data_IF_832384185730
#
_entry.id   IF_832384185730
#
_cell.length_a   1.000
_cell.length_b   1.000
_cell.length_c   1.000
_cell.angle_alpha   90.00
_cell.angle_beta   90.00
_cell.angle_gamma   90.00
#
_symmetry.space_group_name_H-M   'P 1'
#
loop_
_entity.id
_entity.type
_entity.pdbx_description
1 polymer ?
#
# COMPACT_ATOMS: atom_id res chain seq x y z
N UNK A 1 -12.14 18.14 16.14
CA UNK A 1 -13.17 16.88 15.48
C UNK A 1 -12.46 15.82 14.44
N UNK A 2 -12.70 14.25 15.05
CA UNK A 2 -12.04 13.41 14.76
C UNK A 2 -12.48 12.47 13.92
N UNK A 3 -11.30 11.59 13.37
CA UNK A 3 -11.75 10.86 12.38
C UNK A 3 -10.58 9.43 12.26
N UNK A 4 -10.64 8.78 11.76
CA UNK A 4 -9.87 7.53 11.03
C UNK A 4 -9.68 7.77 9.67
N UNK A 5 -8.75 7.41 9.64
CA UNK A 5 -8.04 7.18 7.87
C UNK A 5 -7.48 5.98 7.46
N UNK A 6 -7.67 5.35 6.62
CA UNK A 6 -7.52 3.91 5.75
C UNK A 6 -5.64 4.23 5.24
N UNK A 7 -5.12 4.75 6.63
CA UNK A 7 -4.07 4.37 6.40
C UNK A 7 -3.51 3.52 7.51
N UNK A 8 -2.38 2.84 7.56
CA UNK A 8 -2.56 1.54 8.29
C UNK A 8 -0.97 1.89 9.15
N UNK A 9 -0.80 1.79 10.52
CA UNK A 9 0.36 1.59 11.29
C UNK A 9 0.51 0.32 11.82
N UNK A 10 1.27 -0.41 10.71
CA UNK A 10 1.60 -2.01 11.12
C UNK A 10 3.02 -1.83 11.50
N UNK A 11 4.06 -1.29 11.30
CA UNK A 11 5.29 -1.62 12.11
C UNK A 11 6.32 0.09 12.29
N UNK A 12 7.62 -0.08 13.04
CA UNK A 12 8.08 1.41 13.22
C UNK A 12 7.15 2.53 13.71
N UNK A 13 6.01 2.30 14.43
CA UNK A 13 5.19 3.07 15.19
C UNK A 13 5.44 4.88 14.85
N UNK A 14 6.76 4.95 15.71
CA UNK A 14 6.95 5.98 16.38
C UNK A 14 7.30 6.89 15.08
N UNK A 15 8.26 6.68 13.86
CA UNK A 15 8.57 6.90 12.97
C UNK A 15 7.71 6.88 11.76
N UNK A 16 6.57 6.14 11.75
CA UNK A 16 5.58 5.76 10.79
C UNK A 16 4.51 7.02 11.50
N UNK A 17 4.31 7.35 12.51
CA UNK A 17 3.88 8.55 13.20
C UNK A 17 4.40 9.60 13.07
N UNK A 18 5.70 9.82 13.32
CA UNK A 18 6.29 11.08 12.46
C UNK A 18 6.22 11.75 10.79
N UNK A 19 6.05 10.02 9.84
CA UNK A 19 6.27 10.14 8.39
C UNK A 19 4.84 10.90 8.22
N UNK A 20 3.85 10.44 8.78
CA UNK A 20 2.38 10.64 8.65
C UNK A 20 2.23 12.19 9.16
N UNK A 21 2.60 12.86 10.26
CA UNK A 21 2.64 13.85 10.52
C UNK A 21 3.42 15.13 9.65
N UNK A 22 4.81 14.46 9.33
CA UNK A 22 5.49 15.44 8.04
C UNK A 22 4.40 15.36 6.58
N UNK A 23 3.81 14.52 6.57
CA UNK A 23 3.01 14.23 5.18
C UNK A 23 2.17 15.22 5.72
N UNK A 24 1.24 15.17 6.59
CA UNK A 24 -0.10 16.14 6.46
C UNK A 24 0.43 17.49 6.85
N UNK A 25 1.34 17.98 7.58
CA UNK A 25 1.97 19.19 7.81
C UNK A 25 2.24 19.89 6.38
N UNK A 26 3.06 19.08 5.57
CA UNK A 26 3.11 19.35 4.24
C UNK A 26 1.50 19.68 3.15
N UNK A 27 0.69 18.80 3.66
CA UNK A 27 -0.27 18.91 2.43
C UNK A 27 -1.56 20.22 3.00
N UNK A 28 -0.92 20.46 4.54
CA UNK A 28 -2.20 21.31 5.34
C UNK A 28 -1.74 22.61 5.79
N UNK A 29 -0.50 22.59 4.98
CA UNK A 29 0.47 23.91 5.06
C UNK A 29 -0.33 25.52 5.52
N UNK A 30 -1.13 25.46 4.38
CA UNK A 30 -1.88 26.59 4.34
C UNK A 30 -3.18 27.10 5.51
N UNK A 31 -3.49 25.84 6.25
CA UNK A 31 -4.84 25.97 6.72
C UNK A 31 -4.26 26.66 8.40
N UNK A 32 -5.33 27.19 9.18
CA UNK A 32 -5.28 27.44 10.70
C UNK A 32 -5.81 26.94 11.38
N UNK A 33 -5.31 25.38 12.20
CA UNK A 33 -5.46 24.37 12.53
C UNK A 33 -4.30 23.16 13.61
N UNK A 34 -4.53 23.04 14.59
CA UNK A 34 -3.90 22.03 15.26
C UNK A 34 -4.41 20.71 15.13
N UNK A 35 -3.44 19.69 15.05
CA UNK A 35 -3.74 18.50 14.43
C UNK A 35 -2.61 17.64 15.32
N UNK A 36 -3.89 16.30 16.12
CA UNK A 36 -3.26 15.33 16.56
C UNK A 36 -3.58 14.08 16.09
N UNK A 37 -2.40 13.10 16.11
CA UNK A 37 -2.12 12.03 15.08
C UNK A 37 -1.84 10.91 16.21
N UNK A 38 -2.64 10.11 15.76
CA UNK A 38 -2.55 8.65 16.88
C UNK A 38 -2.47 7.59 15.96
N UNK A 39 -3.60 6.18 16.27
CA UNK A 39 -3.77 5.65 15.49
C UNK A 39 -4.95 4.61 16.70
N UNK A 40 -5.50 3.66 15.83
CA UNK A 40 -6.82 3.32 17.05
C UNK A 40 -6.41 1.69 17.08
N UNK A 41 -7.21 0.90 17.97
CA UNK A 41 -6.52 -0.30 18.66
C UNK A 41 -6.63 -1.37 17.23
N UNK A 42 -7.37 -1.16 16.35
CA UNK A 42 -7.42 -1.88 14.57
C UNK A 42 -6.02 -0.97 13.67
N UNK A 43 -5.20 -0.31 14.45
CA UNK A 43 -4.18 0.16 13.86
C UNK A 43 -4.32 1.39 12.23
N UNK A 44 -5.46 1.61 12.41
CA UNK A 44 -5.94 2.92 11.73
C UNK A 44 -5.66 4.17 11.96
N UNK A 45 -4.99 5.12 11.42
CA UNK A 45 -4.24 6.49 11.62
C UNK A 45 -5.79 7.20 12.46
N UNK A 46 -5.60 7.64 13.33
CA UNK A 46 -6.74 8.51 14.12
C UNK A 46 -6.14 10.28 14.06
N UNK A 47 -6.74 10.93 13.66
CA UNK A 47 -6.35 12.29 13.28
C UNK A 47 -7.58 12.77 14.17
N UNK A 48 -7.31 14.12 15.28
CA UNK A 48 -8.31 14.98 16.07
C UNK A 48 -7.53 16.29 14.95
N UNK A 49 -8.33 17.40 15.10
CA UNK A 49 -8.38 18.46 14.68
C UNK A 49 -8.83 19.68 15.01
N UNK A 50 -8.26 21.02 15.32
CA UNK A 50 -8.88 21.91 16.26
C UNK A 50 -8.26 23.32 15.58
N UNK A 51 -8.83 24.03 15.54
CA UNK A 51 -9.60 25.51 14.71
C UNK A 51 -10.30 25.69 13.24
N UNK A 52 -10.03 26.61 13.03
CA UNK A 52 -11.08 27.65 12.14
C UNK A 52 -10.77 26.90 10.90
N UNK A 53 -9.49 25.78 10.23
CA UNK A 53 -10.10 25.07 9.19
C UNK A 53 -10.25 23.71 9.38
N UNK A 54 -10.33 23.48 10.55
CA UNK A 54 -10.30 22.02 11.13
C UNK A 54 -12.03 21.29 9.80
N UNK A 55 -12.61 21.20 10.35
CA UNK A 55 -13.37 21.00 8.69
C UNK A 55 -13.09 20.44 7.55
N UNK A 56 -12.29 21.23 6.99
CA UNK A 56 -12.06 21.24 5.55
C UNK A 56 -10.52 20.50 5.59
N UNK A 57 -9.71 20.85 6.65
CA UNK A 57 -8.65 19.35 6.14
C UNK A 57 -9.07 18.21 7.12
N UNK A 58 -10.00 17.84 7.86
CA UNK A 58 -10.55 16.72 8.13
C UNK A 58 -11.22 16.02 6.67
N UNK A 59 -12.22 16.90 5.79
CA UNK A 59 -12.87 16.38 4.50
C UNK A 59 -11.71 15.96 3.50
N UNK A 60 -10.65 17.11 3.03
CA UNK A 60 -9.64 16.40 2.66
C UNK A 60 -8.65 15.32 2.87
N UNK A 61 -8.83 15.19 4.23
CA UNK A 61 -7.80 13.91 4.75
C UNK A 61 -8.33 12.88 4.17
N UNK A 62 -9.94 12.87 4.50
CA UNK A 62 -11.26 11.80 4.26
C UNK A 62 -11.23 11.58 2.61
N UNK A 63 -11.47 12.19 1.66
CA UNK A 63 -11.12 12.45 0.28
C UNK A 63 -9.62 11.49 -0.37
N UNK A 64 -8.68 12.10 0.54
CA UNK A 64 -6.88 11.95 -0.30
C UNK A 64 -7.06 10.50 0.58
N UNK A 65 -7.31 10.06 1.52
CA UNK A 65 -6.64 8.42 1.94
C UNK A 65 -7.99 7.42 2.33
N UNK A 66 -9.42 7.70 2.05
CA UNK A 66 -10.63 7.24 2.89
C UNK A 66 -10.55 7.06 3.93
N UNK A 67 -11.16 6.05 4.59
CA UNK A 67 -11.64 6.04 5.78
C UNK A 67 -12.20 4.22 6.31
N UNK A 68 -11.69 3.68 6.98
CA UNK A 68 -11.89 2.50 7.45
C UNK A 68 -13.86 2.51 7.37
N UNK A 69 -13.81 1.15 6.55
CA UNK A 69 -14.89 0.27 6.37
C UNK A 69 -15.25 -0.90 6.87
N UNK A 70 -16.14 -0.64 8.35
CA UNK A 70 -16.77 -2.26 8.73
C UNK A 70 -17.91 -2.46 8.34
N UNK A 71 -18.73 -1.92 7.55
CA UNK A 71 -19.70 -2.41 7.14
C UNK A 71 -20.02 -2.06 5.53
N UNK A 72 -19.19 -3.56 4.52
CA UNK A 72 -18.80 -2.81 3.77
C UNK A 72 -20.09 -3.30 2.47
N UNK A 73 -20.36 -2.46 2.11
CA UNK A 73 -21.67 -2.78 0.59
C UNK A 73 -21.16 -3.43 -0.81
N UNK A 74 -22.02 -4.19 -1.21
CA UNK A 74 -21.69 -4.66 -2.38
C UNK A 74 -21.47 -3.34 -3.65
N UNK A 75 -21.22 -3.86 -4.89
CA UNK A 75 -20.84 -2.96 -5.85
C UNK A 75 -20.12 -2.16 -5.56
N UNK A 76 -19.64 -1.64 -4.49
CA UNK A 76 -18.40 -0.66 -3.62
C UNK A 76 -17.09 -0.94 -3.99
N UNK A 77 -16.42 0.25 -3.95
CA UNK A 77 -14.97 -0.18 -4.40
C UNK A 77 -14.14 0.43 -2.70
N UNK A 78 -13.31 -0.29 -1.87
CA UNK A 78 -12.81 0.32 -0.68
C UNK A 78 -11.29 -0.05 -1.29
N UNK A 79 -10.38 1.01 -0.47
CA UNK A 79 -9.16 1.30 -0.11
C UNK A 79 -8.87 0.14 1.34
N UNK A 80 -7.88 -0.87 1.05
CA UNK A 80 -7.26 -1.31 2.72
C UNK A 80 -6.13 -2.01 1.81
N UNK A 81 -5.38 -2.67 2.71
CA UNK A 81 -3.91 -3.04 2.69
C UNK A 81 -4.27 -4.61 2.97
N UNK A 82 -3.43 -5.35 2.05
CA UNK A 82 -3.26 -6.63 2.58
C UNK A 82 -2.86 -6.76 3.58
N UNK A 83 -3.47 -7.76 4.15
CA UNK A 83 -2.98 -8.29 5.77
C UNK A 83 -2.56 -9.65 5.61
N UNK A 84 -2.72 -10.80 5.07
CA UNK A 84 -1.56 -11.35 4.89
C UNK A 84 -2.24 -12.29 3.28
N UNK A 85 -1.20 -13.40 2.79
CA UNK A 85 -1.01 -13.78 1.67
C UNK A 85 -0.92 -15.36 2.03
N UNK A 86 -1.98 -16.39 1.98
CA UNK A 86 -2.62 -17.56 2.19
C UNK A 86 -2.58 -18.66 0.94
N UNK A 87 -1.88 -19.77 1.16
CA UNK A 87 -2.10 -20.48 -0.10
C UNK A 87 -3.37 -20.31 -0.85
N UNK A 88 -5.01 -20.31 -0.24
CA UNK A 88 -6.02 -20.05 -1.13
C UNK A 88 -6.82 -19.11 -1.00
N UNK A 89 -6.04 -18.41 -0.50
CA UNK A 89 -6.26 -16.56 -0.68
C UNK A 89 -6.04 -15.22 0.29
N UNK A 90 -6.42 -14.32 -0.42
CA UNK A 90 -5.48 -13.35 0.16
C UNK A 90 -6.28 -12.38 0.75
N UNK A 91 -6.05 -11.92 2.36
CA UNK A 91 -7.04 -11.08 3.49
C UNK A 91 -6.69 -9.72 2.91
N UNK A 92 -7.43 -8.99 2.79
CA UNK A 92 -7.34 -7.29 2.63
C UNK A 92 -8.33 -6.98 3.76
N UNK A 93 -7.83 -6.12 4.62
CA UNK A 93 -7.88 -5.24 5.94
C UNK A 93 -8.32 -3.89 5.24
N UNK A 94 -10.28 -3.97 5.09
CA UNK A 94 -10.71 -2.45 4.71
C UNK A 94 -11.45 -1.88 5.78
N UNK A 95 -11.11 -2.36 7.23
CA UNK A 95 -11.47 -1.71 8.54
C UNK A 95 -12.62 -3.34 8.74
N UNK A 96 -12.91 -3.87 7.71
CA UNK A 96 -13.46 -5.51 7.83
C UNK A 96 -12.01 -6.09 7.49
N UNK A 97 -11.89 -7.57 7.86
CA UNK A 97 -10.92 -8.20 7.18
C UNK A 97 -11.91 -9.20 6.00
N UNK A 98 -11.21 -8.71 4.23
CA UNK A 98 -12.04 -9.43 3.69
C UNK A 98 -11.32 -10.26 2.74
N UNK A 99 -11.51 -11.62 2.10
CA UNK A 99 -11.32 -12.76 1.53
C UNK A 99 -11.13 -12.28 0.50
N UNK A 100 -10.06 -12.13 -0.63
CA UNK A 100 -9.90 -12.71 -2.33
C UNK A 100 -9.45 -13.72 -2.56
N UNK A 101 -10.44 -14.73 -2.63
CA UNK A 101 -9.98 -16.35 -2.80
C UNK A 101 -9.41 -16.41 -4.78
N UNK A 102 -9.19 -17.18 -5.30
CA UNK A 102 -8.70 -17.84 -7.03
C UNK A 102 -9.53 -17.24 -7.44
N UNK A 103 -10.95 -17.29 -7.28
CA UNK A 103 -11.92 -16.74 -8.19
C UNK A 103 -11.90 -15.00 -8.65
N UNK A 104 -11.81 -14.80 -7.41
CA UNK A 104 -11.32 -13.18 -7.33
C UNK A 104 -10.20 -12.86 -7.74
N UNK A 105 -9.23 -13.46 -7.97
CA UNK A 105 -8.25 -13.07 -8.96
C UNK A 105 -8.23 -13.59 -10.49
N UNK A 106 -9.35 -13.76 -10.93
CA UNK A 106 -9.08 -14.74 -12.69
C UNK A 106 -8.46 -13.15 -13.76
N UNK A 107 -9.00 -12.49 -13.36
CA UNK A 107 -8.20 -11.02 -14.05
C UNK A 107 -6.71 -10.96 -14.09
N UNK A 108 -5.65 -11.21 -12.63
CA UNK A 108 -4.27 -11.78 -12.53
C UNK A 108 -4.19 -12.80 -12.96
N UNK A 109 -4.70 -14.22 -13.99
CA UNK A 109 -4.39 -15.16 -14.83
C UNK A 109 -4.51 -16.21 -14.24
N UNK A 110 -3.98 -17.28 -14.14
CA UNK A 110 -4.20 -18.55 -13.19
C UNK A 110 -3.02 -18.85 -12.23
N UNK A 111 -3.83 -19.58 -11.73
CA UNK A 111 -2.75 -19.88 -10.20
C UNK A 111 -3.71 -19.85 -9.14
N UNK A 112 -2.83 -20.51 -7.54
CA UNK A 112 -3.42 -20.23 -6.86
C UNK A 112 -3.27 -18.74 -5.70
N UNK A 113 -3.81 -18.39 -4.85
CA UNK A 113 -3.79 -16.81 -4.58
C UNK A 113 -1.97 -16.27 -3.92
N UNK A 114 -1.27 -17.62 -3.29
CA UNK A 114 -0.20 -17.18 -3.50
C UNK A 114 1.16 -17.19 -4.53
N UNK A 115 1.00 -18.21 -5.45
CA UNK A 115 1.90 -17.73 -6.60
C UNK A 115 1.15 -16.18 -7.20
N UNK A 116 -0.22 -15.96 -7.37
CA UNK A 116 -0.03 -14.55 -7.79
C UNK A 116 -0.06 -13.56 -7.60
N UNK A 117 0.68 -13.57 -5.64
CA UNK A 117 1.02 -12.68 -5.36
C UNK A 117 2.42 -12.83 -5.48
N UNK A 118 2.82 -13.87 -5.76
CA UNK A 118 4.55 -14.07 -6.05
C UNK A 118 5.00 -13.48 -7.50
N UNK A 119 3.87 -13.81 -8.31
CA UNK A 119 3.87 -13.13 -9.75
C UNK A 119 4.08 -11.67 -9.69
N UNK A 120 3.34 -11.13 -8.77
CA UNK A 120 2.72 -9.67 -9.16
C UNK A 120 3.33 -8.82 -7.88
N UNK A 121 4.50 -9.46 -7.15
CA UNK A 121 5.29 -8.61 -5.97
C UNK A 121 4.56 -8.29 -4.96
N UNK A 122 3.07 -8.79 -4.97
CA UNK A 122 2.17 -8.39 -3.54
C UNK A 122 2.82 -9.13 -2.27
N UNK A 123 2.98 -8.25 -1.60
CA UNK A 123 3.57 -8.12 -0.19
C UNK A 123 2.31 -7.79 1.08
N UNK A 124 2.52 -8.37 2.36
CA UNK A 124 1.39 -8.00 3.48
C UNK A 124 1.80 -6.14 3.45
N UNK A 125 0.97 -5.69 3.83
CA UNK A 125 0.54 -3.82 4.09
C UNK A 125 0.84 -3.26 2.61
N UNK A 126 0.95 -4.33 1.55
CA UNK A 126 0.67 -3.15 0.44
C UNK A 126 -0.90 -2.72 0.37
N UNK A 127 -0.93 -1.23 0.13
CA UNK A 127 -2.19 -0.42 0.15
C UNK A 127 -2.75 -1.14 -1.32
N UNK A 128 -4.26 -1.10 -1.55
CA UNK A 128 -4.94 -2.15 -2.94
C UNK A 128 -6.32 -1.32 -2.74
N UNK A 129 -6.53 -1.59 -3.78
CA UNK A 129 -8.38 -1.44 -4.06
C UNK A 129 -8.99 -2.58 -4.54
N UNK A 130 -10.28 -3.01 -3.65
CA UNK A 130 -10.69 -4.03 -3.50
C UNK A 130 -12.22 -3.43 -3.87
N UNK A 131 -13.16 -4.67 -4.49
CA UNK A 131 -14.11 -4.56 -5.06
C UNK A 131 -15.15 -5.42 -4.48
N UNK A 132 -16.43 -5.38 -3.58
CA UNK A 132 -16.97 -6.29 -3.13
C UNK A 132 -18.68 -6.88 -4.55
N UNK A 133 -18.31 -8.05 -4.83
CA UNK A 133 -19.55 -8.40 -5.74
C UNK A 133 -20.52 -9.42 -4.95
N UNK A 134 -21.96 -8.77 -5.83
CA UNK A 134 -22.79 -9.93 -5.69
C UNK A 134 -22.70 -11.18 -6.35
N UNK A 135 -22.63 -12.26 -5.97
CA UNK A 135 -22.41 -12.88 -7.35
C UNK A 135 -23.60 -14.19 -7.05
N UNK A 136 -24.20 -15.15 -7.87
CA UNK A 136 -24.80 -16.00 -7.84
C UNK A 136 -24.34 -16.82 -6.93
N UNK A 137 -23.37 -17.26 -6.65
CA UNK A 137 -22.49 -18.26 -5.82
C UNK A 137 -22.18 -17.49 -4.41
N UNK A 138 -22.89 -16.12 -3.76
CA UNK A 138 -22.29 -15.47 -2.61
C UNK A 138 -21.64 -13.94 -2.76
N UNK A 139 -21.27 -13.58 -2.08
CA UNK A 139 -20.60 -12.03 -1.82
C UNK A 139 -18.96 -12.79 -2.09
N UNK A 140 -18.22 -11.89 -3.18
CA UNK A 140 -17.01 -12.56 -3.99
C UNK A 140 -16.40 -11.14 -3.52
N UNK A 141 -15.19 -10.97 -3.18
CA UNK A 141 -14.12 -9.92 -3.37
C UNK A 141 -12.85 -10.23 -4.43
N UNK A 142 -12.63 -8.85 -5.09
CA UNK A 142 -11.14 -8.94 -6.39
C UNK A 142 -10.89 -7.34 -5.95
N UNK A 143 -10.05 -7.69 -6.57
CA UNK A 143 -9.27 -6.35 -6.79
C UNK A 143 -10.15 -5.24 -8.25
N UNK A 144 -10.04 -4.28 -7.98
CA UNK A 144 -10.84 -3.33 -8.73
C UNK A 144 -10.09 -3.32 -10.42
N UNK A 145 -10.71 -3.19 -11.05
CA UNK A 145 -10.27 -3.09 -12.45
C UNK A 145 -8.71 -2.46 -12.71
N UNK A 146 -8.71 -1.33 -12.23
CA UNK A 146 -7.72 -0.14 -11.99
C UNK A 146 -6.44 -0.68 -11.37
N UNK A 147 -6.93 -1.49 -10.35
CA UNK A 147 -5.60 -2.39 -9.75
C UNK A 147 -5.02 -3.23 -10.31
N UNK A 148 -5.96 -4.52 -10.85
CA UNK A 148 -5.51 -5.10 -11.61
C UNK A 148 -4.79 -4.81 -13.02
N UNK A 149 -5.71 -3.54 -13.89
CA UNK A 149 -3.90 -3.01 -15.00
C UNK A 149 -3.24 -2.61 -14.90
N UNK A 150 -3.11 -2.02 -13.38
CA UNK A 150 -1.61 -1.28 -12.90
C UNK A 150 -0.82 -2.48 -12.49
N UNK A 151 -1.21 -3.27 -11.91
CA UNK A 151 -0.66 -4.77 -11.58
C UNK A 151 0.52 -5.29 -13.22
N UNK A 152 -0.84 -5.66 -14.41
CA UNK A 152 -0.14 -5.49 -15.53
C UNK A 152 0.48 -4.85 -16.52
N UNK A 153 0.39 -4.25 -16.33
CA UNK A 153 1.35 -2.44 -16.54
C UNK A 153 2.70 -2.76 -16.12
N UNK A 154 2.81 -2.73 -14.61
CA UNK A 154 4.17 -3.24 -13.74
C UNK A 154 4.58 -4.55 -14.30
N UNK A 155 3.64 -5.61 -14.56
CA UNK A 155 4.40 -6.53 -15.21
C UNK A 155 4.65 -6.76 -16.68
N UNK A 156 4.02 -6.25 -17.36
CA UNK A 156 4.90 -6.02 -18.77
C UNK A 156 5.54 -4.95 -19.53
N UNK A 157 5.98 -4.22 -18.14
CA UNK A 157 6.89 -3.14 -18.50
C UNK A 157 8.45 -4.20 -18.32
N UNK A 158 9.00 -3.10 -19.48
CA UNK A 158 10.70 -3.51 -19.92
C UNK A 158 11.59 -3.58 -18.48
N UNK A 159 11.05 -3.06 -17.16
CA UNK A 159 11.83 -3.31 -15.75
C UNK A 159 11.31 -3.86 -14.87
N UNK A 160 12.08 -4.93 -13.86
CA UNK A 160 11.56 -4.85 -12.81
C UNK A 160 11.59 -3.87 -12.08
N UNK A 161 10.01 -4.15 -10.77
CA UNK A 161 9.56 -3.53 -10.03
C UNK A 161 10.27 -3.93 -8.81
N UNK A 162 10.47 -3.29 -7.43
CA UNK A 162 10.22 -3.68 -6.17
C UNK A 162 9.13 -3.00 -5.41
N UNK A 163 8.64 -3.77 -4.61
CA UNK A 163 7.80 -3.18 -3.85
C UNK A 163 8.57 -3.65 -2.38
N UNK A 164 8.24 -1.96 -1.56
CA UNK A 164 9.15 -2.30 -0.17
C UNK A 164 8.29 -1.04 0.48
N UNK A 165 8.07 -1.94 1.93
CA UNK A 165 7.16 -1.40 2.37
C UNK A 165 7.84 -1.24 4.35
N UNK A 166 7.27 -0.46 5.24
CA UNK A 166 7.65 -0.19 6.19
C UNK A 166 8.96 0.79 6.91
N UNK A 167 9.50 1.37 5.62
CA UNK A 167 10.72 2.63 5.55
C UNK A 167 10.13 3.95 4.95
N UNK A 168 10.89 4.75 5.28
CA UNK A 168 10.78 5.95 4.78
C UNK A 168 11.15 6.21 3.25
N UNK A 169 10.63 7.08 2.69
CA UNK A 169 11.76 7.20 1.06
C UNK A 169 13.56 7.72 1.32
N UNK A 170 13.34 8.95 2.34
CA UNK A 170 14.85 8.58 2.68
C UNK A 170 15.73 7.63 3.63
N UNK A 171 14.74 7.03 4.16
CA UNK A 171 15.82 5.58 4.80
C UNK A 171 15.94 4.70 3.43
N UNK A 172 15.56 4.72 2.25
CA UNK A 172 14.76 3.61 1.34
C UNK A 172 16.08 4.11 0.46
N UNK A 173 16.51 5.04 0.14
CA UNK A 173 17.75 6.26 -0.87
C UNK A 173 18.84 6.13 -0.18
N UNK A 174 18.60 5.91 1.39
CA UNK A 174 20.33 5.95 1.78
C UNK A 174 20.77 4.78 2.18
N UNK A 175 19.53 3.32 1.89
CA UNK A 175 20.46 2.04 1.66
C UNK A 175 20.60 2.16 0.67
N UNK A 176 19.89 2.18 -0.25
CA UNK A 176 20.05 1.41 -2.11
C UNK A 176 21.55 3.06 -2.31
N UNK A 177 21.87 4.20 -1.89
CA UNK A 177 23.26 4.81 -2.15
C UNK A 177 24.26 4.43 -0.95
N UNK A 178 24.09 3.56 0.31
CA UNK A 178 25.21 2.37 0.84
C UNK A 178 25.45 1.24 0.04
N UNK A 179 24.71 0.66 -0.58
CA UNK A 179 24.65 -0.29 -1.40
C UNK A 179 25.54 -0.65 -2.62
N UNK A 180 25.60 1.10 -3.30
CA UNK A 180 25.58 1.22 -4.58
C UNK A 180 25.10 1.24 -5.57
N UNK A 181 23.85 0.94 -5.45
CA UNK A 181 22.54 0.62 -6.51
C UNK A 181 21.70 1.79 -6.35
N UNK A 182 22.14 3.04 -6.07
CA UNK A 182 21.47 5.01 -6.46
C UNK A 182 21.34 4.82 -8.47
N UNK A 183 22.27 4.19 -9.10
CA UNK A 183 22.67 3.99 -10.17
C UNK A 183 22.02 3.06 -10.97
N UNK A 184 21.37 2.34 -10.23
CA UNK A 184 20.01 1.32 -10.93
C UNK A 184 18.89 1.40 -11.24
N UNK A 185 18.82 2.49 -10.23
CA UNK A 185 16.85 3.40 -10.17
C UNK A 185 16.68 4.28 -10.74
N UNK A 186 15.93 4.00 -11.88
CA UNK A 186 15.37 5.11 -12.10
C UNK A 186 14.62 6.16 -11.35
N UNK A 187 13.58 5.61 -10.81
CA UNK A 187 12.51 6.04 -9.83
C UNK A 187 11.80 5.81 -8.67
N UNK A 188 11.40 6.18 -8.01
CA UNK A 188 10.52 5.53 -7.23
C UNK A 188 9.04 6.38 -6.87
N UNK A 189 7.58 5.34 -7.24
CA UNK A 189 6.67 5.60 -6.81
C UNK A 189 6.34 5.67 -5.51
N UNK A 190 5.42 6.14 -5.00
CA UNK A 190 4.83 6.35 -3.73
C UNK A 190 3.24 5.41 -3.63
N UNK A 191 3.29 4.31 -2.93
CA UNK A 191 2.14 3.19 -2.74
C UNK A 191 1.24 3.83 -1.37
N UNK A 192 1.97 3.95 -0.80
CA UNK A 192 1.45 4.88 0.77
C UNK A 192 2.42 5.45 1.85
N UNK A 193 2.55 5.64 2.64
CA UNK A 193 3.36 6.93 3.63
C UNK A 193 4.67 5.96 3.79
N UNK A 194 4.44 4.41 4.17
CA UNK A 194 5.76 3.80 4.40
C UNK A 194 6.08 2.60 3.29
N UNK A 195 5.03 2.64 2.31
CA UNK A 195 5.08 2.14 0.82
C UNK A 195 5.59 2.55 -0.09
N UNK A 196 6.39 2.25 -0.75
CA UNK A 196 7.08 2.51 -2.26
C UNK A 196 7.10 1.43 -3.11
N UNK A 197 7.10 2.20 -4.72
CA UNK A 197 7.49 1.05 -5.62
C UNK A 197 8.60 1.94 -5.93
N UNK A 198 9.66 0.83 -5.87
CA UNK A 198 10.88 1.33 -6.77
C UNK A 198 11.22 0.80 -8.51
N UNK A 199 11.11 1.57 -9.32
CA UNK A 199 11.34 1.29 -10.40
C UNK A 199 13.27 1.04 -10.80
N UNK A 200 13.63 -0.33 -11.17
CA UNK A 200 14.76 -0.57 -11.76
C UNK A 200 15.22 0.38 -12.81
N UNK A 201 16.07 0.82 -13.50
CA UNK A 201 16.72 0.60 -14.78
C UNK A 201 16.55 -0.49 -15.66
N UNK A 202 16.97 -0.40 -16.79
CA UNK A 202 16.65 -1.48 -18.09
C UNK A 202 17.72 -2.29 -17.50
N UNK A 203 17.70 -3.38 -17.59
CA UNK A 203 19.23 -4.82 -17.54
C UNK A 203 19.32 -4.74 -15.99
N UNK A 204 18.68 -3.97 -14.99
CA UNK A 204 18.86 -4.31 -13.43
C UNK A 204 18.22 -5.33 -12.93
N UNK A 205 18.65 -6.16 -11.68
CA UNK A 205 18.65 -7.35 -11.43
C UNK A 205 17.67 -7.12 -10.53
N UNK A 206 16.12 -6.71 -9.98
CA UNK A 206 15.51 -6.47 -9.18
C UNK A 206 15.77 -7.58 -7.98
N UNK A 207 15.21 -8.79 -8.15
CA UNK A 207 15.92 -9.93 -7.13
C UNK A 207 17.36 -10.01 -6.43
N UNK A 208 18.25 -9.11 -7.24
CA UNK A 208 19.62 -8.48 -6.79
C UNK A 208 19.79 -8.28 -5.78
N UNK A 209 18.90 -6.58 -6.36
CA UNK A 209 19.07 -5.59 -5.39
C UNK A 209 18.12 -5.91 -3.64
N UNK A 210 17.01 -6.65 -3.80
CA UNK A 210 16.19 -7.32 -2.70
C UNK A 210 17.69 -7.77 -1.77
N UNK A 211 18.31 -8.97 -2.62
CA UNK A 211 19.10 -9.62 -1.75
C UNK A 211 19.98 -8.84 -1.27
N UNK A 212 20.60 -7.61 -1.40
CA UNK A 212 21.72 -6.97 -1.03
C UNK A 212 20.93 -5.46 -0.09
N UNK A 213 19.53 -5.32 -0.52
CA UNK A 213 19.25 -4.07 0.40
C UNK A 213 18.15 -4.37 1.96
N UNK A 214 17.81 -6.01 1.43
CA UNK A 214 16.98 -6.49 2.24
C UNK A 214 17.59 -6.89 4.12
N UNK A 215 18.60 -7.33 4.00
CA UNK A 215 19.30 -7.22 5.19
C UNK A 215 19.62 -6.06 5.73
N UNK A 216 19.80 -4.68 5.59
CA UNK A 216 19.63 -3.85 5.81
C UNK A 216 18.31 -2.59 6.16
N UNK A 217 16.90 -3.28 5.63
CA UNK A 217 15.94 -2.31 6.21
C UNK A 217 15.36 -3.91 6.71
N UNK A 218 14.19 -3.39 7.92
CA UNK A 218 13.31 -4.35 8.91
C UNK A 218 12.13 -3.63 8.05
N UNK A 219 12.26 -4.29 6.50
CA UNK A 219 10.77 -4.42 5.58
C UNK A 219 10.46 -5.73 4.83
N UNK A 220 9.30 -5.45 4.33
CA UNK A 220 9.05 -6.60 3.68
C UNK A 220 9.19 -6.32 2.22
N UNK A 221 9.63 -6.87 1.20
CA UNK A 221 9.95 -6.77 -0.28
C UNK A 221 9.26 -7.63 -1.32
N UNK A 222 8.36 -7.46 -2.26
CA UNK A 222 8.38 -8.20 -3.08
C UNK A 222 8.81 -7.75 -4.62
N UNK A 223 9.11 -8.30 -5.61
CA UNK A 223 9.35 -7.80 -7.20
C UNK A 223 8.81 -8.74 -7.75
N UNK A 224 8.22 -7.20 -8.85
CA UNK A 224 7.71 -7.97 -10.14
C UNK A 224 9.04 -7.88 -11.40
N UNK A 225 8.91 -9.04 -11.80
CA UNK A 225 9.89 -8.97 -13.19
C UNK A 225 9.00 -9.29 -13.72
N UNK A 226 10.38 -8.23 -14.95
CA UNK A 226 9.57 -7.77 -16.65
C UNK A 226 9.24 -9.34 -17.15
N UNK A 227 8.60 -9.44 -18.02
CA UNK A 227 8.61 -10.20 -18.78
C UNK A 227 9.60 -9.99 -20.26
N UNK A 228 10.53 -10.25 -19.73
CA UNK A 228 12.18 -10.30 -20.95
C UNK A 228 11.27 -11.19 -22.05
#
# INVERSE_FOLDING_TARGET
MQTELAIKVYSNTEQTLDAIAAKFTDDLKDLDMKLEIGFSKNKWVTVDADGDDAEFAIHFLKEKYGTPVYEPVAGKIYRGYIQSIEEDKIVVDIGKKVSITASGLKNLGTGNPDQVATRFGLIPYMPVKVEILNTNAGEQVRFTGQQADKLWEWKKASTDRIIVNSVTRSQLKSVLKKTGHSRDIYGTERLGIMEHCVICRETTDGPGIVAEIGPKLNADMGVIRSEK
#
